data_IF_091470122419
#
_entry.id   IF_091470122419
#
_cell.length_a   1.000
_cell.length_b   1.000
_cell.length_c   1.000
_cell.angle_alpha   90.00
_cell.angle_beta   90.00
_cell.angle_gamma   90.00
#
_symmetry.space_group_name_H-M   'P 1'
#
loop_
_entity.id
_entity.type
_entity.pdbx_description
1 polymer ?
#
# COMPACT_ATOMS: atom_id res chain seq x y z
N UNK A 1 1.55 8.05 -12.51
CA UNK A 1 1.64 7.72 -10.91
C UNK A 1 3.73 7.97 -11.18
N UNK A 2 3.69 8.53 -10.11
CA UNK A 2 5.53 8.79 -10.08
C UNK A 2 6.13 8.01 -10.05
N UNK A 3 7.41 7.86 -9.72
CA UNK A 3 8.50 6.77 -9.19
C UNK A 3 8.83 6.60 -7.91
N UNK A 4 8.39 7.31 -7.27
CA UNK A 4 7.99 7.56 -5.60
C UNK A 4 6.87 6.80 -5.46
N UNK A 5 5.89 7.25 -6.28
CA UNK A 5 4.64 5.92 -5.14
C UNK A 5 4.71 4.63 -6.03
N UNK A 6 5.31 3.89 -6.95
CA UNK A 6 5.66 3.10 -7.40
C UNK A 6 6.49 1.89 -6.55
N UNK A 7 8.01 2.84 -6.02
CA UNK A 7 8.28 2.15 -5.03
C UNK A 7 7.63 1.70 -3.96
N UNK A 8 7.11 3.01 -3.10
CA UNK A 8 6.04 2.83 -2.15
C UNK A 8 5.03 1.65 -2.60
N UNK A 9 4.19 1.64 -3.46
CA UNK A 9 3.35 0.47 -3.66
C UNK A 9 4.15 -0.61 -3.40
N UNK A 10 5.43 -0.74 -4.06
CA UNK A 10 6.17 -2.24 -4.19
C UNK A 10 6.51 -2.61 -2.29
N UNK A 11 6.29 -1.20 -1.86
CA UNK A 11 7.19 -1.47 -0.31
C UNK A 11 5.70 -1.96 0.35
N UNK A 12 4.69 -1.50 -0.17
CA UNK A 12 3.12 -1.65 0.30
C UNK A 12 2.70 -3.11 0.05
N UNK A 13 2.96 -3.35 -1.02
CA UNK A 13 2.80 -5.04 -1.72
C UNK A 13 3.56 -5.74 -0.63
N UNK A 14 5.02 -5.58 -0.52
CA UNK A 14 5.28 -6.61 0.22
C UNK A 14 5.56 -7.03 1.87
N UNK A 15 5.03 -6.02 2.55
CA UNK A 15 4.94 -5.95 3.21
C UNK A 15 3.59 -5.93 3.72
N UNK A 16 2.35 -5.65 3.15
CA UNK A 16 0.90 -6.76 3.52
C UNK A 16 1.43 -8.39 2.98
N UNK A 17 2.01 -8.34 1.90
CA UNK A 17 2.23 -10.09 2.03
C UNK A 17 2.98 -10.96 3.27
N UNK A 18 4.10 -10.02 3.69
CA UNK A 18 4.86 -10.87 4.61
C UNK A 18 4.59 -10.46 6.11
N UNK A 19 3.52 -9.65 6.44
CA UNK A 19 2.55 -9.45 7.69
C UNK A 19 1.27 -10.39 7.61
N UNK A 20 0.92 -10.45 6.37
CA UNK A 20 -0.64 -10.71 6.37
C UNK A 20 -1.93 -9.70 6.56
N UNK A 21 -1.03 -8.38 5.85
CA UNK A 21 -2.02 -7.34 6.26
C UNK A 21 -3.31 -7.13 5.23
N UNK A 22 -4.40 -7.32 5.33
CA UNK A 22 -5.55 -7.47 5.07
C UNK A 22 -6.46 -6.03 4.35
N UNK A 23 -6.07 -4.65 6.02
CA UNK A 23 -6.32 -3.66 6.17
C UNK A 23 -6.05 -2.36 5.53
N UNK A 24 -6.66 -1.81 5.11
CA UNK A 24 -5.39 -0.37 4.28
C UNK A 24 -5.24 -0.06 5.57
N UNK A 25 -5.87 0.58 6.87
CA UNK A 25 -5.27 1.65 7.87
C UNK A 25 -4.57 0.43 8.61
N UNK A 26 -4.26 -0.36 8.79
CA UNK A 26 -2.93 -1.09 9.30
C UNK A 26 -1.68 -1.30 8.58
N UNK A 27 -2.10 -1.22 7.00
CA UNK A 27 -0.88 -1.23 5.85
C UNK A 27 -0.62 0.45 5.70
N UNK A 28 -1.28 1.38 6.35
CA UNK A 28 -0.77 2.60 6.39
C UNK A 28 -0.16 2.78 7.80
N UNK A 29 -0.48 2.39 8.47
CA UNK A 29 0.17 2.81 9.70
C UNK A 29 1.75 2.21 9.67
N UNK A 30 2.13 1.00 9.21
CA UNK A 30 2.89 0.28 9.01
C UNK A 30 4.13 1.30 8.28
N UNK A 31 3.41 1.65 6.88
CA UNK A 31 4.18 2.28 5.93
C UNK A 31 4.51 3.49 6.82
N UNK A 32 3.69 4.23 6.94
CA UNK A 32 4.47 5.76 7.95
C UNK A 32 5.19 5.55 8.54
N UNK A 33 4.94 4.47 9.80
CA UNK A 33 6.32 3.85 11.15
C UNK A 33 7.88 4.16 10.12
N UNK A 34 7.45 3.38 9.02
CA UNK A 34 8.88 2.77 7.85
C UNK A 34 9.33 4.06 7.51
N UNK A 35 8.20 5.09 6.93
CA UNK A 35 8.75 5.94 5.99
C UNK A 35 8.01 7.12 5.74
N UNK A 36 8.52 7.85 7.45
CA UNK A 36 8.01 9.09 8.38
C UNK A 36 7.95 10.17 7.16
N UNK A 37 8.85 10.14 5.68
CA UNK A 37 8.86 11.27 5.37
C UNK A 37 8.43 11.42 3.70
N UNK A 38 7.49 10.04 3.68
CA UNK A 38 7.13 9.93 2.30
C UNK A 38 5.33 10.03 2.20
N UNK A 39 4.99 10.80 2.74
CA UNK A 39 3.43 10.81 3.36
C UNK A 39 2.62 11.05 2.27
N UNK A 40 3.16 11.63 1.36
CA UNK A 40 2.10 11.65 -0.28
C UNK A 40 2.55 10.23 -1.20
N UNK A 41 3.43 10.10 -1.51
CA UNK A 41 3.84 8.73 -1.77
C UNK A 41 3.29 7.71 -1.29
N UNK A 42 2.73 7.48 0.23
CA UNK A 42 1.95 6.41 0.68
C UNK A 42 0.85 6.26 0.45
N UNK A 43 0.04 7.83 0.65
CA UNK A 43 -1.19 8.07 0.28
C UNK A 43 -1.88 7.19 -1.37
N UNK A 44 -0.74 7.58 -2.60
CA UNK A 44 -0.39 7.17 -3.40
C UNK A 44 -0.57 5.69 -3.66
N UNK A 45 0.37 5.31 -2.78
CA UNK A 45 0.53 3.43 -2.89
C UNK A 45 -0.54 2.79 -2.30
N UNK A 46 -1.60 3.81 -0.64
CA UNK A 46 -1.98 3.02 -0.58
C UNK A 46 -3.20 2.62 -1.20
N UNK A 47 -3.87 4.07 -1.83
CA UNK A 47 -4.88 3.99 -3.09
C UNK A 47 -4.63 2.94 -3.87
N UNK A 48 -3.43 3.04 -4.63
CA UNK A 48 -3.58 1.97 -5.77
C UNK A 48 -3.62 0.07 -4.64
N UNK A 49 -3.38 -0.14 -3.95
CA UNK A 49 -3.18 -1.31 -3.55
C UNK A 49 -4.62 -1.84 -3.10
N UNK A 50 -5.17 -0.68 -2.44
CA UNK A 50 -7.12 -1.11 -2.00
C UNK A 50 -7.64 -1.18 -3.04
N UNK A 51 -7.17 -0.50 -4.55
CA UNK A 51 -8.08 -0.57 -5.84
C UNK A 51 -7.66 -2.28 -6.50
N UNK A 52 -6.27 -2.88 -6.03
CA UNK A 52 -6.06 -3.98 -6.51
C UNK A 52 -6.51 -4.95 -5.49
N UNK A 53 -6.59 -5.01 -4.27
CA UNK A 53 -7.09 -6.13 -3.25
C UNK A 53 -8.81 -6.06 -3.73
N UNK A 54 -9.29 -5.32 -3.70
CA UNK A 54 -11.11 -4.85 -4.24
C UNK A 54 -11.08 -5.70 -5.60
N UNK A 55 -10.02 -5.12 -6.59
CA UNK A 55 -10.19 -6.32 -7.72
C UNK A 55 -9.87 -7.77 -7.92
N UNK A 56 -9.59 -8.04 -6.95
CA UNK A 56 -8.96 -9.54 -6.39
C UNK A 56 -10.90 -10.26 -5.76
N UNK A 57 -11.26 -9.27 -5.31
CA UNK A 57 -12.26 -9.59 -4.45
C UNK A 57 -13.77 -9.72 -5.48
N UNK A 58 -13.71 -9.32 -6.60
CA UNK A 58 -14.73 -9.63 -7.51
C UNK A 58 -14.63 -10.99 -8.09
N UNK A 59 -15.54 -12.02 -8.13
CA UNK A 59 -16.31 -13.38 -8.72
C UNK A 59 -16.46 -12.78 -10.16
N UNK A 60 -16.08 -13.15 -10.95
CA UNK A 60 -16.84 -12.88 -12.18
C UNK A 60 -17.76 -13.81 -12.63
#
# INVERSE_FOLDING_TARGET
>A
MTEGVFEMLLAAVNIARFQQIRKVTTLRAELVRRFPDRNEDIDGAILAWANYEQSKGRPD
#
